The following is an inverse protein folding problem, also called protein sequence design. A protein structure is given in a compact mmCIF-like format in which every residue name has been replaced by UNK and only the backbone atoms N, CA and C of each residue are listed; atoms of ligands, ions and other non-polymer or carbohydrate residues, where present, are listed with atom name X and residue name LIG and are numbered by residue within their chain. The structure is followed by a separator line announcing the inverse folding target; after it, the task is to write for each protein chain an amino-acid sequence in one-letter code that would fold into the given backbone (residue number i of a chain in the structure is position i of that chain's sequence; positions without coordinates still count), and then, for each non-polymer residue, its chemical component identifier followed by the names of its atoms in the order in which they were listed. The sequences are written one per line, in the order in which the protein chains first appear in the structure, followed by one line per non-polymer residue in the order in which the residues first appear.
data_IF_390638273563
#
_entry.id   IF_390638273563
#
_cell.length_a   1.000
_cell.length_b   1.000
_cell.length_c   1.000
_cell.angle_alpha   90.00
_cell.angle_beta   90.00
_cell.angle_gamma   90.00
#
_symmetry.space_group_name_H-M   'P 1'
#
loop_
_entity.id
_entity.type
_entity.pdbx_description
1 polymer ?
#
# COMPACT_ATOMS: atom_id res chain seq x y z
N UNK A 1 29.08 -6.55 25.27
CA UNK A 1 28.15 -5.98 24.25
C UNK A 1 27.15 -7.20 23.52
N UNK A 2 25.79 -7.37 23.65
CA UNK A 2 25.67 -8.43 22.49
C UNK A 2 25.92 -7.98 21.15
N UNK A 3 25.53 -8.90 19.82
CA UNK A 3 25.63 -8.55 18.80
C UNK A 3 23.87 -7.83 18.45
N UNK A 4 23.00 -7.69 19.01
CA UNK A 4 21.81 -6.82 18.77
C UNK A 4 22.02 -5.59 19.19
N UNK A 5 22.91 -5.33 20.43
CA UNK A 5 23.30 -4.25 20.92
C UNK A 5 24.08 -3.36 19.97
N UNK A 6 24.78 -3.83 19.66
CA UNK A 6 26.25 -3.65 18.49
C UNK A 6 25.42 -3.03 17.16
N UNK A 7 24.64 -3.81 16.86
CA UNK A 7 23.43 -3.59 15.90
C UNK A 7 22.52 -2.18 15.56
N UNK A 8 22.19 -2.45 17.02
CA UNK A 8 21.12 -0.93 17.14
C UNK A 8 22.02 0.27 17.31
N UNK A 9 23.41 -0.18 17.61
CA UNK A 9 23.89 1.29 17.92
C UNK A 9 24.35 1.96 16.71
N UNK A 10 24.95 0.84 16.07
CA UNK A 10 25.18 1.27 14.33
C UNK A 10 24.12 1.19 13.89
N UNK A 11 22.82 1.51 13.52
CA UNK A 11 21.99 2.24 12.51
C UNK A 11 21.58 3.59 13.69
N UNK A 12 21.73 3.74 14.65
CA UNK A 12 21.58 5.27 15.75
C UNK A 12 22.39 5.58 15.08
N UNK A 13 23.51 5.56 14.71
CA UNK A 13 24.98 6.30 14.12
C UNK A 13 24.78 6.50 12.75
N UNK A 14 24.19 5.59 11.93
CA UNK A 14 23.98 5.87 10.56
C UNK A 14 22.47 6.66 10.36
N UNK A 15 21.93 6.63 11.08
CA UNK A 15 20.72 7.89 11.17
C UNK A 15 20.87 9.02 11.62
N UNK A 16 22.34 9.24 12.74
CA UNK A 16 22.79 10.78 13.23
C UNK A 16 23.15 11.15 11.89
N UNK A 17 23.74 10.13 10.81
CA UNK A 17 24.79 10.87 9.59
C UNK A 17 24.08 11.01 8.50
N UNK A 18 22.69 10.83 8.81
CA UNK A 18 21.79 10.87 7.55
C UNK A 18 21.74 9.65 6.18
N UNK A 19 22.85 8.33 7.02
CA UNK A 19 22.61 7.54 6.20
C UNK A 19 21.21 6.54 5.75
N UNK A 20 20.52 6.70 6.68
CA UNK A 20 19.03 6.23 6.71
C UNK A 20 18.09 6.85 5.67
N UNK A 21 17.47 5.99 5.37
CA UNK A 21 16.16 7.20 4.31
C UNK A 21 16.63 8.04 2.46
N UNK A 22 18.17 8.05 3.05
CA UNK A 22 18.93 9.06 2.13
C UNK A 22 18.97 7.82 0.49
N UNK A 23 18.05 8.29 -0.35
CA UNK A 23 18.07 8.09 -1.66
C UNK A 23 18.35 8.68 -2.21
N UNK A 24 19.61 9.34 -2.21
CA UNK A 24 20.83 9.90 -3.36
C UNK A 24 21.86 9.77 -2.92
N UNK A 25 22.35 8.79 -4.35
CA UNK A 25 23.69 8.03 -4.82
C UNK A 25 23.42 6.84 -4.59
N UNK A 26 25.21 5.99 -4.87
CA UNK A 26 25.09 4.70 -4.95
C UNK A 26 25.42 3.98 -4.07
N UNK A 27 25.42 4.70 -2.89
CA UNK A 27 25.23 3.99 -1.23
C UNK A 27 24.02 3.29 -1.24
N UNK A 28 24.16 2.04 -0.67
CA UNK A 28 23.02 1.54 -0.08
C UNK A 28 22.40 1.76 0.82
N UNK A 29 21.07 1.96 0.53
CA UNK A 29 19.81 2.45 1.37
C UNK A 29 19.77 2.04 2.56
N UNK A 30 20.25 2.43 3.47
CA UNK A 30 19.63 1.96 4.62
C UNK A 30 17.97 2.32 5.33
N UNK A 31 17.12 1.32 5.10
CA UNK A 31 15.65 1.70 5.22
C UNK A 31 15.87 1.99 7.02
N UNK A 32 14.27 3.01 7.22
CA UNK A 32 13.63 3.42 8.96
C UNK A 32 13.64 2.00 9.22
N UNK A 33 13.43 2.02 10.92
CA UNK A 33 12.72 1.07 11.37
C UNK A 33 11.35 0.57 10.84
N UNK A 34 11.14 -0.42 10.75
CA UNK A 34 9.91 -0.67 10.15
C UNK A 34 9.55 -0.30 8.87
N UNK A 35 10.14 -0.24 8.29
CA UNK A 35 9.74 -0.47 6.58
C UNK A 35 10.19 -0.92 6.03
N UNK A 36 9.94 -1.27 4.82
CA UNK A 36 10.21 -2.59 3.82
C UNK A 36 10.25 -1.70 2.46
N UNK A 37 10.74 -2.34 1.58
CA UNK A 37 10.64 -1.67 0.00
C UNK A 37 10.47 -3.12 -0.90
N UNK A 38 9.64 -2.46 -1.96
CA UNK A 38 9.47 -3.42 -3.05
C UNK A 38 10.03 -3.30 -4.57
N UNK A 39 10.84 -3.50 -4.98
CA UNK A 39 11.21 -3.08 -6.02
C UNK A 39 10.08 -3.44 -7.63
N UNK A 40 9.94 -2.88 -7.93
CA UNK A 40 8.64 -3.39 -9.05
C UNK A 40 9.26 -4.53 -10.32
N UNK A 41 8.49 -5.34 -10.37
CA UNK A 41 9.06 -6.69 -11.17
C UNK A 41 7.87 -6.69 -12.43
N UNK A 42 8.21 -7.24 -13.61
CA UNK A 42 7.35 -7.82 -14.74
C UNK A 42 5.80 -8.32 -14.41
N UNK A 43 5.44 -8.63 -13.22
CA UNK A 43 4.47 -9.38 -12.80
C UNK A 43 4.03 -8.64 -12.05
N UNK A 44 4.53 -7.23 -10.97
CA UNK A 44 3.86 -6.72 -10.23
C UNK A 44 3.39 -5.59 -10.25
N UNK A 45 1.76 -4.98 -10.21
CA UNK A 45 1.25 -3.84 -10.41
C UNK A 45 1.12 -3.17 -9.14
N UNK A 46 1.60 -1.72 -9.12
CA UNK A 46 1.47 -1.08 -7.77
C UNK A 46 1.13 0.50 -8.40
N UNK A 47 0.06 1.03 -7.88
CA UNK A 47 -0.26 2.25 -8.28
C UNK A 47 -0.14 3.10 -7.09
N UNK A 48 0.11 4.34 -7.70
CA UNK A 48 0.85 5.08 -6.73
C UNK A 48 -0.72 6.30 -6.89
N UNK A 49 -1.33 6.82 -5.78
CA UNK A 49 -2.45 8.01 -5.85
C UNK A 49 -1.94 9.15 -5.35
N UNK A 50 -2.15 9.98 -6.09
CA UNK A 50 -2.16 11.90 -5.99
C UNK A 50 -3.28 11.80 -5.06
N UNK A 51 -3.48 12.61 -4.10
CA UNK A 51 -4.66 13.22 -3.45
C UNK A 51 -4.09 14.72 -3.12
N UNK A 52 -5.16 15.79 -3.23
CA UNK A 52 -4.86 16.99 -2.68
C UNK A 52 -5.16 17.11 -1.24
N UNK A 53 -4.56 18.26 -0.68
CA UNK A 53 -4.55 18.52 0.79
C UNK A 53 -5.96 18.59 1.34
N UNK A 54 -7.21 18.14 0.82
CA UNK A 54 -8.56 18.00 1.14
C UNK A 54 -9.15 16.08 1.04
N UNK A 55 -8.06 15.44 0.58
CA UNK A 55 -8.73 14.23 0.70
C UNK A 55 -9.69 13.67 -0.72
N UNK A 56 -9.57 15.08 -1.65
CA UNK A 56 -9.84 14.53 -2.93
C UNK A 56 -8.87 13.94 -4.20
N UNK A 57 -9.34 12.66 -5.11
CA UNK A 57 -8.63 12.48 -5.40
C UNK A 57 -8.21 13.79 -6.92
N UNK A 58 -6.87 13.47 -7.06
CA UNK A 58 -5.98 14.19 -8.12
C UNK A 58 -5.85 13.44 -9.32
N UNK A 59 -4.74 12.60 -9.53
CA UNK A 59 -4.43 11.71 -10.19
C UNK A 59 -4.13 10.51 -9.62
N UNK A 60 -4.10 9.20 -10.88
CA UNK A 60 -3.07 7.94 -9.94
C UNK A 60 -2.29 7.23 -11.34
N UNK A 61 -1.44 6.92 -10.69
CA UNK A 61 -0.82 5.89 -12.16
C UNK A 61 0.51 4.80 -12.18
N UNK A 62 0.37 3.91 -12.70
CA UNK A 62 0.75 2.39 -12.25
C UNK A 62 2.27 2.91 -12.36
N UNK A 63 2.62 1.93 -11.50
CA UNK A 63 4.43 2.47 -11.33
C UNK A 63 5.30 1.21 -12.42
N UNK A 64 6.40 1.89 -12.48
CA UNK A 64 7.11 1.43 -14.15
C UNK A 64 7.87 0.20 -13.44
N UNK A 65 8.46 -0.58 -14.56
CA UNK A 65 9.41 -1.75 -14.10
C UNK A 65 10.92 -0.96 -13.50
N UNK A 66 11.24 -1.00 -12.02
CA UNK A 66 12.35 -1.08 -11.82
C UNK A 66 12.29 0.13 -10.68
N UNK A 67 11.09 0.69 -11.07
CA UNK A 67 10.58 1.60 -9.97
C UNK A 67 11.02 1.15 -8.44
N UNK A 68 10.91 1.90 -7.32
CA UNK A 68 11.29 1.07 -6.19
C UNK A 68 10.16 2.14 -5.16
N UNK A 69 9.63 1.58 -4.44
CA UNK A 69 8.35 2.27 -3.02
C UNK A 69 9.00 1.88 -1.73
N UNK A 70 9.02 2.72 -0.65
CA UNK A 70 9.64 2.74 0.46
C UNK A 70 7.94 2.79 1.37
N UNK A 71 7.55 2.12 2.19
CA UNK A 71 6.40 2.15 3.00
C UNK A 71 6.55 1.60 4.53
N UNK A 72 6.09 2.31 5.07
CA UNK A 72 6.40 1.74 6.76
C UNK A 72 4.97 0.07 6.96
N UNK A 73 5.60 -0.45 7.35
CA UNK A 73 5.24 -1.44 8.16
C UNK A 73 4.83 -1.82 9.61
N UNK A 74 3.76 -2.66 10.19
CA UNK A 74 3.97 -3.51 11.31
C UNK A 74 4.44 -4.21 11.48
N UNK A 75 5.09 -4.98 12.71
CA UNK A 75 5.55 -6.05 13.04
C UNK A 75 4.54 -7.37 12.21
N UNK A 76 3.13 -6.78 12.67
CA UNK A 76 2.65 -7.88 12.58
C UNK A 76 2.08 -7.87 10.79
N UNK A 77 2.06 -6.75 10.10
CA UNK A 77 1.64 -6.88 8.81
C UNK A 77 2.95 -7.62 7.92
N UNK A 78 4.05 -7.43 8.34
CA UNK A 78 5.61 -7.66 7.92
C UNK A 78 5.46 -9.08 7.38
N UNK A 79 5.25 -10.11 9.03
CA UNK A 79 4.98 -11.00 8.96
C UNK A 79 3.48 -12.41 8.60
N UNK A 80 2.81 -11.57 8.03
CA UNK A 80 1.36 -11.46 7.87
C UNK A 80 1.35 -13.08 6.71
N UNK A 81 0.38 -13.86 7.23
CA UNK A 81 0.22 -15.15 6.43
C UNK A 81 -1.22 -15.06 5.50
N UNK A 82 -1.43 -15.49 4.46
CA UNK A 82 -2.68 -15.95 3.52
C UNK A 82 -4.34 -15.73 4.80
N UNK A 83 -3.61 -16.25 5.97
CA UNK A 83 -5.04 -16.69 6.37
C UNK A 83 -5.33 -15.38 7.69
N UNK A 84 -3.86 -14.46 8.11
CA UNK A 84 -4.42 -13.60 9.02
C UNK A 84 -4.59 -11.98 8.22
N UNK A 85 -5.64 -11.40 9.12
CA UNK A 85 -5.92 -9.95 8.29
C UNK A 85 -4.85 -8.39 9.26
N UNK A 86 -3.58 -8.10 8.24
CA UNK A 86 -3.05 -7.47 9.08
C UNK A 86 -2.46 -6.31 8.18
N UNK A 87 -3.26 -5.54 7.97
CA UNK A 87 -2.96 -4.60 6.87
C UNK A 87 -1.68 -3.61 7.49
N UNK A 88 -1.32 -3.14 6.34
CA UNK A 88 -0.05 -2.33 6.75
C UNK A 88 -0.31 -0.61 6.47
N UNK A 89 -0.08 0.14 7.34
CA UNK A 89 -0.20 1.62 7.84
C UNK A 89 -1.25 2.02 6.93
N UNK A 90 -0.19 2.32 5.38
CA UNK A 90 -0.59 3.27 4.56
C UNK A 90 -0.78 2.43 3.78
N UNK A 91 0.00 1.90 2.85
CA UNK A 91 0.39 1.11 1.45
C UNK A 91 -0.17 -0.36 1.54
N UNK A 92 -0.88 -0.79 1.04
CA UNK A 92 -1.38 -2.36 1.25
C UNK A 92 -2.03 -2.85 -0.05
N UNK A 93 -2.13 -4.48 -0.35
CA UNK A 93 -3.11 -4.68 -1.57
C UNK A 93 -3.97 -4.28 -1.99
N UNK A 94 -4.53 -4.28 -2.95
CA UNK A 94 -5.90 -3.62 -3.51
C UNK A 94 -6.93 -4.24 -2.51
N UNK A 95 -7.37 -5.19 -2.18
CA UNK A 95 -8.28 -5.66 -1.32
C UNK A 95 -8.69 -5.51 0.05
N UNK A 96 -7.41 -4.18 0.85
CA UNK A 96 -7.52 -3.73 1.76
C UNK A 96 -7.47 -2.08 1.69
N UNK A 97 -7.06 -1.64 0.49
CA UNK A 97 -7.11 -0.20 0.52
C UNK A 97 -8.12 0.21 -0.34
N UNK A 98 -9.12 -0.61 -1.31
CA UNK A 98 -10.07 -0.55 -2.09
C UNK A 98 -11.47 -1.41 -1.65
N UNK A 99 -12.70 -0.63 -1.65
CA UNK A 99 -13.17 -1.96 -0.84
C UNK A 99 -14.09 -2.72 -1.97
N UNK A 100 -14.23 -3.87 -1.18
CA UNK A 100 -15.00 -5.05 -2.23
C UNK A 100 -16.30 -5.49 -1.14
N UNK A 101 -16.98 -6.24 -1.62
CA UNK A 101 -18.19 -6.86 -0.95
C UNK A 101 -17.74 -8.05 -0.25
N UNK A 102 -17.05 -8.69 -1.11
CA UNK A 102 -16.33 -10.19 -0.85
C UNK A 102 -15.40 -10.08 0.48
N UNK A 103 -14.49 -9.05 0.49
CA UNK A 103 -13.53 -8.86 1.19
C UNK A 103 -13.64 -7.73 2.35
N UNK A 104 -14.85 -7.48 2.46
CA UNK A 104 -15.03 -6.00 3.36
C UNK A 104 -14.27 -6.45 4.92
N UNK A 105 -14.24 -7.13 5.21
CA UNK A 105 -13.22 -7.10 6.70
C UNK A 105 -11.57 -6.72 6.37
N UNK A 106 -11.24 -6.97 5.31
CA UNK A 106 -9.70 -6.71 5.01
C UNK A 106 -9.87 -4.82 5.10
N UNK A 107 -10.77 -4.48 4.62
CA UNK A 107 -11.01 -3.13 4.33
C UNK A 107 -11.72 -2.27 5.65
N UNK A 108 -12.38 -2.87 6.26
CA UNK A 108 -12.96 -2.48 7.69
C UNK A 108 -11.28 -2.39 8.70
N UNK A 109 -10.59 -3.89 8.53
CA UNK A 109 -9.67 -3.89 9.31
C UNK A 109 -8.28 -2.37 9.15
N UNK A 110 -8.26 -1.90 7.76
CA UNK A 110 -7.29 -1.39 7.38
C UNK A 110 -7.53 0.25 7.55
N UNK A 111 -9.08 0.72 7.52
CA UNK A 111 -9.83 1.48 8.32
C UNK A 111 -9.80 1.83 9.80
N UNK A 112 -10.37 0.50 10.76
CA UNK A 112 -9.81 0.58 11.80
C UNK A 112 -8.03 0.74 12.28
N UNK A 113 -7.58 0.41 11.29
CA UNK A 113 -6.26 0.90 11.87
C UNK A 113 -5.96 2.21 11.47
N UNK A 114 -6.26 2.74 10.83
CA UNK A 114 -6.27 4.29 10.10
C UNK A 114 -6.94 5.19 11.39
N UNK A 115 -7.85 4.62 12.30
CA UNK A 115 -8.92 5.54 13.13
C UNK A 115 -7.74 5.42 14.14
N UNK A 116 -7.36 4.34 15.11
CA UNK A 116 -5.99 3.94 15.43
C UNK A 116 -5.10 4.86 15.69
N UNK A 117 -4.39 5.04 14.55
CA UNK A 117 -3.03 5.56 14.45
C UNK A 117 -3.70 7.62 14.62
N UNK A 118 -4.89 7.71 13.91
CA UNK A 118 -5.04 9.18 13.88
C UNK A 118 -5.35 9.82 15.44
N UNK A 119 -6.08 8.80 15.97
CA UNK A 119 -6.55 9.15 17.85
C UNK A 119 -5.30 9.13 18.49
N UNK A 120 -3.99 7.89 18.50
CA UNK A 120 -2.86 7.75 19.11
C UNK A 120 -1.95 9.25 18.56
N UNK A 121 -2.12 9.84 17.64
CA UNK A 121 -0.68 10.33 17.12
C UNK A 121 -1.18 11.84 17.62
N UNK A 122 0.33 12.68 17.94
CA UNK A 122 -0.26 14.00 18.89
C UNK A 122 0.36 15.26 17.92
N UNK A 123 1.14 14.52 17.03
CA UNK A 123 1.70 15.62 15.29
C UNK A 123 0.33 15.74 14.70
N UNK A 124 -0.26 17.44 14.54
CA UNK A 124 -1.43 17.43 14.17
C UNK A 124 -1.16 16.80 12.38
N UNK A 125 -0.04 17.58 12.30
CA UNK A 125 0.43 17.32 10.18
C UNK A 125 0.25 15.79 10.05
N UNK A 126 0.34 14.62 10.98
CA UNK A 126 0.34 13.10 10.76
C UNK A 126 -1.01 13.04 10.84
N UNK A 127 -1.98 13.57 11.62
CA UNK A 127 -3.14 13.72 11.94
C UNK A 127 -4.11 13.59 10.94
N UNK A 128 -3.92 15.22 10.33
CA UNK A 128 -4.31 15.40 9.40
C UNK A 128 -3.60 14.59 7.64
N UNK A 129 -2.66 14.57 7.52
CA UNK A 129 -2.14 13.50 6.30
C UNK A 129 -3.12 11.98 6.11
N UNK A 130 -2.99 11.62 7.78
CA UNK A 130 -3.83 10.15 7.68
C UNK A 130 -5.34 10.41 7.35
N UNK A 131 -6.27 11.75 8.12
CA UNK A 131 -7.64 12.26 7.99
C UNK A 131 -7.95 12.16 6.02
N UNK A 132 -6.60 12.81 5.25
CA UNK A 132 -6.89 12.78 3.90
C UNK A 132 -6.95 11.58 3.06
N UNK A 133 -6.10 10.35 3.65
CA UNK A 133 -6.39 9.49 3.10
C UNK A 133 -7.43 8.43 3.47
N UNK A 134 -7.68 8.43 4.74
CA UNK A 134 -8.94 7.87 5.38
C UNK A 134 -10.34 8.57 4.53
N UNK A 135 -10.64 9.93 4.06
CA UNK A 135 -11.73 10.12 3.50
C UNK A 135 -11.53 9.88 1.97
N UNK A 136 -10.29 9.47 1.27
CA UNK A 136 -10.36 9.28 0.31
C UNK A 136 -10.79 7.72 -0.23
N UNK A 137 -9.89 6.92 1.00
CA UNK A 137 -10.17 5.58 0.96
C UNK A 137 -12.03 4.92 1.07
N UNK A 138 -12.72 6.02 2.53
CA UNK A 138 -13.91 5.95 2.32
C UNK A 138 -15.15 6.28 1.59
N UNK A 139 -14.18 6.92 0.21
CA UNK A 139 -14.97 7.54 -1.33
C UNK A 139 -15.39 6.22 -1.45
N UNK A 140 -16.77 5.52 -1.80
CA UNK A 140 -17.48 4.57 -3.00
C UNK A 140 -17.08 4.79 -4.52
N UNK A 141 -16.45 6.00 -4.66
CA UNK A 141 -16.26 6.39 -6.54
C UNK A 141 -14.81 6.21 -6.26
N UNK A 142 -14.04 5.95 -5.12
CA UNK A 142 -12.23 5.92 -4.72
C UNK A 142 -11.89 4.71 -6.21
N UNK A 143 -12.53 3.30 -6.25
CA UNK A 143 -11.96 2.38 -7.14
C UNK A 143 -12.13 2.99 -8.32
N UNK A 144 -13.55 3.20 -8.86
CA UNK A 144 -13.31 3.97 -10.46
C UNK A 144 -12.19 5.08 -10.57
N UNK A 145 -12.51 6.30 -9.98
CA UNK A 145 -11.46 6.82 -9.85
C UNK A 145 -10.04 6.89 -10.43
N UNK A 146 -9.41 5.76 -9.36
CA UNK A 146 -8.02 5.23 -9.54
C UNK A 146 -7.79 4.15 -10.79
N UNK A 147 -8.83 3.63 -11.62
CA UNK A 147 -8.73 2.88 -12.33
C UNK A 147 -8.65 3.73 -13.70
N UNK A 148 -9.56 4.12 -13.93
CA UNK A 148 -9.63 5.48 -15.24
C UNK A 148 -8.66 5.65 -15.13
N UNK A 149 -7.78 6.37 -14.18
CA UNK A 149 -6.72 7.43 -13.92
C UNK A 149 -5.89 6.49 -14.40
N UNK A 150 -5.34 5.53 -14.20
CA UNK A 150 -3.98 4.84 -13.69
C UNK A 150 -4.10 3.91 -15.06
N UNK A 151 -5.14 3.35 -16.21
CA UNK A 151 -4.99 2.11 -16.85
C UNK A 151 -6.03 3.17 -17.97
N UNK A 152 -6.47 4.12 -17.97
CA UNK A 152 -7.41 4.69 -18.74
C UNK A 152 -8.92 3.65 -18.65
N UNK A 153 -10.11 4.90 -19.43
CA UNK A 153 -11.03 4.58 -19.67
C UNK A 153 -11.91 3.37 -20.12
N UNK A 154 -10.98 2.81 -20.93
CA UNK A 154 -11.21 1.49 -21.78
C UNK A 154 -11.01 -0.19 -20.72
N UNK A 155 -10.67 0.01 -19.71
CA UNK A 155 -10.28 -0.65 -18.04
C UNK A 155 -11.76 -1.62 -18.10
N UNK A 156 -11.65 -2.61 -17.72
CA UNK A 156 -12.62 -3.50 -17.64
C UNK A 156 -12.15 -4.49 -16.34
N UNK A 157 -13.16 -4.44 -15.22
CA UNK A 157 -12.99 -5.13 -14.42
C UNK A 157 -13.52 -5.89 -14.17
N UNK A 158 -13.28 -7.67 -14.35
CA UNK A 158 -13.90 -8.78 -13.68
C UNK A 158 -14.12 -8.96 -12.10
N UNK A 159 -15.43 -8.48 -11.53
CA UNK A 159 -15.41 -8.22 -9.99
C UNK A 159 -14.97 -10.41 -9.28
N UNK A 160 -14.42 -9.59 -8.35
CA UNK A 160 -14.37 -11.43 -7.75
C UNK A 160 -16.05 -12.11 -7.38
N UNK A 161 -15.52 -13.50 -7.73
CA UNK A 161 -16.70 -14.84 -7.39
C UNK A 161 -16.13 -15.48 -6.24
N UNK A 162 -17.35 -16.41 -5.57
CA UNK A 162 -17.34 -17.42 -5.28
C UNK A 162 -17.23 -18.59 -5.99
N UNK A 163 -16.72 -19.43 -6.27
CA UNK A 163 -16.55 -20.85 -6.79
C UNK A 163 -17.42 -21.83 -6.60
N UNK A 164 -17.60 -22.64 -6.86
CA UNK A 164 -18.49 -23.84 -6.48
C UNK A 164 -17.95 -24.73 -5.04
N UNK A 165 -16.89 -24.00 -5.12
CA UNK A 165 -16.31 -24.93 -3.93
C UNK A 165 -15.87 -23.94 -2.27
N UNK A 166 -16.74 -23.01 -2.55
CA UNK A 166 -16.86 -21.97 -1.33
C UNK A 166 -15.68 -21.01 -1.33
N UNK A 167 -14.78 -21.34 -2.65
CA UNK A 167 -13.39 -20.19 -2.26
C UNK A 167 -13.53 -18.75 -3.48
N UNK A 168 -13.17 -17.57 -2.52
CA UNK A 168 -13.00 -16.86 -3.33
C UNK A 168 -12.08 -16.49 -3.91
N UNK A 169 -12.60 -16.15 -5.90
CA UNK A 169 -11.66 -16.15 -6.61
C UNK A 169 -11.36 -14.40 -6.33
N UNK A 170 -10.10 -14.28 -6.99
CA UNK A 170 -9.67 -12.34 -7.28
C UNK A 170 -10.16 -12.37 -8.17
N UNK A 171 -10.60 -10.91 -8.23
CA UNK A 171 -10.73 -10.14 -9.18
C UNK A 171 -9.58 -9.52 -10.33
N UNK A 172 -9.66 -9.63 -11.62
CA UNK A 172 -8.62 -9.53 -12.53
C UNK A 172 -9.08 -7.94 -13.38
N UNK A 173 -7.86 -7.36 -13.89
CA UNK A 173 -8.18 -5.69 -14.31
C UNK A 173 -7.69 -6.50 -16.06
N UNK A 174 -8.69 -5.90 -16.84
CA UNK A 174 -8.18 -6.07 -18.18
C UNK A 174 -7.76 -4.64 -19.09
N UNK A 175 -6.95 -4.42 -19.36
CA UNK A 175 -6.60 -2.60 -20.05
C UNK A 175 -5.70 -2.88 -21.19
N UNK A 176 -5.07 -1.83 -21.86
CA UNK A 176 -3.94 -1.91 -22.99
C UNK A 176 -4.75 -2.20 -24.21
N UNK A 177 -4.52 -2.41 -25.53
CA UNK A 177 -4.78 -2.66 -26.99
C UNK A 177 -4.90 -4.53 -26.86
N UNK A 178 -3.56 -4.60 -26.40
CA UNK A 178 -3.76 -6.04 -26.24
C UNK A 178 -4.52 -6.93 -25.41
N UNK A 179 -5.32 -6.30 -24.88
CA UNK A 179 -6.15 -6.88 -23.83
C UNK A 179 -5.49 -7.72 -22.40
N UNK A 180 -4.56 -6.75 -22.07
CA UNK A 180 -3.70 -7.82 -20.54
C UNK A 180 -4.68 -7.58 -19.44
N UNK A 181 -4.57 -9.20 -19.21
CA UNK A 181 -5.27 -9.34 -18.15
C UNK A 181 -4.64 -9.96 -16.63
N UNK A 182 -5.38 -8.97 -15.73
CA UNK A 182 -3.74 -8.96 -14.24
C UNK A 182 -4.87 -9.49 -13.19
N UNK A 183 -4.73 -10.47 -12.57
CA UNK A 183 -5.25 -10.64 -11.23
C UNK A 183 -4.38 -9.39 -10.10
N UNK A 184 -5.30 -9.35 -9.53
CA UNK A 184 -5.24 -8.31 -7.88
C UNK A 184 -4.88 -9.15 -6.99
N UNK A 185 -3.39 -9.54 -6.71
CA UNK A 185 -2.40 -10.17 -5.57
C UNK A 185 -3.10 -10.09 -4.47
N UNK A 186 -2.54 -11.01 -3.89
CA UNK A 186 -2.78 -11.02 -2.14
C UNK A 186 -1.10 -11.11 -2.07
N UNK A 187 -0.45 -10.04 -1.21
CA UNK A 187 0.45 -10.23 -0.39
C UNK A 187 0.50 -10.64 1.06
#
# INVERSE_FOLDING_TARGET
MDLFTSLLKAYEKAEEIGLVDQQTGDNPVLLPIYHDNKVIKNNDIYIEILLDNEGAFYKARKFEIGENVIFPVTYESSNRTSTKIAPHPIVDSWYYVMYSELRKEKHQRYLQNLDNWIIQTENNKVENFLKIIKKFVENPESVELVLNSAFGSDCQIQEEFVDNNGKIQEGSLIFGEKKTKNSFKRY
#
